data_IF_510429886335
#
_entry.id   IF_510429886335
#
_cell.length_a   1.000
_cell.length_b   1.000
_cell.length_c   1.000
_cell.angle_alpha   90.00
_cell.angle_beta   90.00
_cell.angle_gamma   90.00
#
_symmetry.space_group_name_H-M   'P 1'
#
loop_
_entity.id
_entity.type
_entity.pdbx_description
1 polymer ?
#
# COMPACT_ATOMS: atom_id res chain seq x y z
N UNK A 1 37.19 -61.07 44.51
CA UNK A 1 36.73 -62.34 43.28
C UNK A 1 36.15 -62.00 41.89
N UNK A 2 37.07 -62.00 41.06
CA UNK A 2 36.84 -62.21 39.32
C UNK A 2 35.60 -61.89 38.90
N UNK A 3 35.51 -61.23 37.81
CA UNK A 3 36.08 -60.94 36.17
C UNK A 3 35.75 -59.74 35.41
N UNK A 4 36.05 -59.15 35.33
CA UNK A 4 35.72 -58.34 33.72
C UNK A 4 35.29 -59.19 32.67
N UNK A 5 34.81 -58.80 31.97
CA UNK A 5 34.62 -58.75 30.33
C UNK A 5 33.91 -57.83 29.41
N UNK A 6 34.64 -57.08 28.93
CA UNK A 6 34.43 -55.97 27.83
C UNK A 6 33.83 -56.36 26.87
N UNK A 7 33.14 -55.63 26.50
CA UNK A 7 32.34 -55.85 24.56
C UNK A 7 32.66 -54.48 24.20
N UNK A 8 32.79 -53.92 23.63
CA UNK A 8 32.81 -52.35 22.35
C UNK A 8 31.66 -52.91 21.55
N UNK A 9 30.93 -51.76 21.78
CA UNK A 9 30.01 -51.42 20.77
C UNK A 9 30.26 -49.90 19.86
N UNK A 10 31.04 -50.58 18.93
CA UNK A 10 31.15 -49.35 17.73
C UNK A 10 29.92 -48.69 17.25
N UNK A 11 29.19 -47.95 17.83
CA UNK A 11 28.15 -46.68 17.14
C UNK A 11 28.76 -46.05 16.15
N UNK A 12 28.01 -46.80 15.00
CA UNK A 12 28.14 -46.11 13.25
C UNK A 12 27.27 -44.69 13.43
N UNK A 13 28.21 -43.65 13.63
CA UNK A 13 27.96 -42.15 13.12
C UNK A 13 26.87 -42.45 11.85
N UNK A 14 25.38 -42.28 11.89
CA UNK A 14 25.26 -41.97 10.26
C UNK A 14 24.85 -41.14 10.00
N UNK A 15 25.56 -39.62 8.87
CA UNK A 15 26.07 -38.73 9.03
C UNK A 15 24.45 -38.56 7.81
N UNK A 16 23.40 -38.00 8.76
CA UNK A 16 22.17 -37.34 8.21
C UNK A 16 22.56 -35.76 6.91
N UNK A 17 22.76 -36.37 5.56
CA UNK A 17 23.22 -35.65 4.74
C UNK A 17 21.80 -34.57 4.56
N UNK A 18 21.88 -33.18 5.07
CA UNK A 18 20.78 -32.68 4.58
C UNK A 18 20.95 -31.82 2.64
N UNK A 19 20.39 -32.80 1.87
CA UNK A 19 20.40 -31.94 0.44
C UNK A 19 19.72 -30.80 0.77
N UNK A 20 20.57 -29.59 0.68
CA UNK A 20 19.98 -28.81 0.46
C UNK A 20 19.58 -28.56 -1.28
N UNK A 21 18.24 -28.99 -1.35
CA UNK A 21 17.25 -28.42 -2.80
C UNK A 21 17.40 -26.66 -3.23
N UNK A 22 18.58 -26.76 -3.83
CA UNK A 22 18.58 -25.35 -4.69
C UNK A 22 17.37 -25.28 -5.41
N UNK A 23 16.29 -24.62 -4.94
CA UNK A 23 15.36 -24.02 -5.80
C UNK A 23 16.02 -23.50 -7.37
N UNK A 24 15.54 -24.15 -8.46
CA UNK A 24 16.13 -23.63 -10.23
C UNK A 24 14.86 -23.26 -10.36
N UNK A 25 14.37 -21.98 -9.32
CA UNK A 25 13.27 -20.99 -9.70
C UNK A 25 13.76 -19.34 -9.81
N UNK A 26 14.65 -19.16 -10.55
CA UNK A 26 15.66 -17.81 -10.18
C UNK A 26 16.21 -17.29 -11.19
N UNK A 27 15.90 -17.88 -12.54
CA UNK A 27 16.70 -17.58 -14.41
C UNK A 27 15.64 -16.81 -14.80
N UNK A 28 14.70 -16.61 -14.83
CA UNK A 28 13.98 -15.54 -15.43
C UNK A 28 13.77 -13.97 -15.31
N UNK A 29 13.87 -13.69 -14.33
CA UNK A 29 13.60 -11.81 -13.51
C UNK A 29 15.22 -11.34 -13.67
N UNK A 30 16.26 -11.84 -14.37
CA UNK A 30 17.30 -11.00 -14.76
C UNK A 30 17.10 -10.12 -15.88
N UNK A 31 16.13 -10.78 -16.88
CA UNK A 31 16.14 -9.66 -17.87
C UNK A 31 15.16 -8.25 -17.60
N UNK A 32 15.76 -6.91 -17.91
CA UNK A 32 15.58 -5.79 -17.81
C UNK A 32 15.07 -5.35 -16.04
N UNK A 33 16.19 -4.82 -15.08
CA UNK A 33 15.81 -3.49 -14.71
C UNK A 33 16.80 -2.71 -15.47
N UNK A 34 15.92 -1.88 -16.10
CA UNK A 34 16.40 -0.72 -17.04
C UNK A 34 17.49 -0.21 -15.78
N UNK A 35 18.47 0.27 -16.54
CA UNK A 35 19.74 1.04 -16.12
C UNK A 35 18.65 2.47 -14.90
N UNK A 36 18.97 2.07 -13.61
CA UNK A 36 18.57 3.06 -12.90
C UNK A 36 19.02 4.48 -13.78
N UNK A 37 17.57 5.46 -14.01
CA UNK A 37 17.71 7.14 -14.44
C UNK A 37 19.19 7.61 -13.41
N UNK A 38 19.88 7.89 -13.83
CA UNK A 38 20.84 8.67 -13.15
C UNK A 38 20.93 10.02 -12.18
N UNK A 39 19.67 10.32 -12.28
CA UNK A 39 18.72 11.43 -11.53
C UNK A 39 17.39 10.94 -11.04
N UNK A 40 17.24 10.83 -9.75
CA UNK A 40 15.85 10.81 -9.52
C UNK A 40 14.95 12.52 -9.57
N UNK A 41 14.01 12.59 -10.29
CA UNK A 41 13.39 13.93 -10.69
C UNK A 41 14.07 14.61 -9.69
N UNK A 42 14.36 15.86 -10.46
CA UNK A 42 15.29 16.99 -9.56
C UNK A 42 14.16 17.86 -8.88
N UNK A 43 12.86 17.51 -9.25
CA UNK A 43 11.64 18.89 -8.92
C UNK A 43 10.44 17.31 -8.09
N UNK A 44 10.50 16.69 -7.49
CA UNK A 44 9.29 16.12 -6.40
C UNK A 44 8.83 17.20 -6.04
N UNK A 45 7.46 17.96 -6.24
CA UNK A 45 6.71 19.55 -6.72
C UNK A 45 5.65 18.94 -5.45
N UNK A 46 5.36 17.47 -4.89
CA UNK A 46 3.66 17.77 -4.01
C UNK A 46 4.50 18.08 -2.77
N UNK A 47 3.92 18.89 -1.88
CA UNK A 47 3.92 19.36 -0.80
C UNK A 47 3.59 18.18 0.32
N UNK A 48 2.29 18.01 -0.25
CA UNK A 48 2.13 16.73 0.88
C UNK A 48 1.44 15.41 0.37
N UNK A 49 0.78 14.40 0.60
CA UNK A 49 0.03 13.48 0.03
C UNK A 49 -1.24 13.24 0.78
N UNK A 50 -2.05 14.15 0.81
CA UNK A 50 -3.43 14.08 0.84
C UNK A 50 -4.16 13.30 0.24
N UNK A 51 -4.24 12.94 -1.19
CA UNK A 51 -4.93 12.41 -2.13
C UNK A 51 -3.96 11.85 -3.18
N UNK A 52 -3.80 10.50 -3.96
CA UNK A 52 -3.23 10.00 -4.63
C UNK A 52 -3.25 10.95 -6.12
N UNK A 53 -4.14 11.70 -5.75
CA UNK A 53 -4.39 12.76 -7.13
C UNK A 53 -3.28 14.39 -7.36
N UNK A 54 -2.69 14.20 -5.73
CA UNK A 54 -1.89 15.18 -5.28
C UNK A 54 -0.43 15.18 -6.20
N UNK A 55 -0.38 13.37 -6.29
CA UNK A 55 0.77 13.17 -6.80
C UNK A 55 0.79 13.04 -8.43
N UNK A 56 -0.35 12.80 -9.41
CA UNK A 56 -0.58 13.09 -10.40
C UNK A 56 0.36 11.55 -11.49
N UNK A 57 0.15 11.95 -12.46
CA UNK A 57 0.77 10.35 -13.10
C UNK A 57 2.32 10.41 -13.03
N UNK A 58 2.87 12.11 -12.71
CA UNK A 58 4.31 11.52 -13.09
C UNK A 58 4.81 11.59 -11.36
N UNK A 59 4.07 12.09 -10.62
CA UNK A 59 4.78 11.99 -8.97
C UNK A 59 4.36 10.32 -8.63
N UNK A 60 3.22 9.75 -9.15
CA UNK A 60 3.17 7.88 -8.99
C UNK A 60 3.98 7.41 -9.56
N UNK A 61 4.72 7.67 -10.78
CA UNK A 61 5.70 7.06 -11.45
C UNK A 61 6.88 7.42 -10.53
N UNK A 62 7.65 8.48 -9.99
CA UNK A 62 8.84 8.44 -9.36
C UNK A 62 8.43 7.97 -8.05
N UNK A 63 7.46 7.30 -7.45
CA UNK A 63 7.10 6.88 -6.63
C UNK A 63 7.61 5.64 -6.65
N UNK A 64 6.59 4.82 -7.37
CA UNK A 64 7.25 3.61 -7.68
C UNK A 64 8.30 2.81 -8.25
N UNK A 65 9.08 3.86 -8.68
CA UNK A 65 10.23 3.56 -9.55
C UNK A 65 11.03 3.97 -8.08
N UNK A 66 11.17 4.89 -7.32
CA UNK A 66 12.54 5.07 -6.24
C UNK A 66 11.82 3.95 -5.36
N UNK A 67 10.54 3.78 -4.88
CA UNK A 67 10.64 2.61 -4.28
C UNK A 67 11.36 1.31 -4.33
N UNK A 68 11.27 0.51 -5.35
CA UNK A 68 11.56 -0.52 -6.38
C UNK A 68 13.31 0.06 -6.37
N UNK A 69 14.10 0.80 -6.41
CA UNK A 69 14.85 1.33 -6.55
C UNK A 69 15.59 0.84 -4.81
N UNK A 70 14.57 1.41 -4.11
CA UNK A 70 15.22 1.62 -2.33
C UNK A 70 14.96 0.10 -1.49
N UNK A 71 14.38 -0.85 -2.55
CA UNK A 71 13.86 -1.95 -2.12
C UNK A 71 15.24 -3.16 -3.19
N UNK A 72 15.97 -2.81 -4.06
CA UNK A 72 16.64 -3.06 -4.49
C UNK A 72 18.16 -3.19 -4.11
N UNK A 73 18.78 -1.65 -3.97
CA UNK A 73 19.26 -1.45 -2.73
C UNK A 73 18.90 -0.54 -1.73
N UNK A 74 19.07 -1.10 -0.82
CA UNK A 74 18.33 -0.71 0.68
C UNK A 74 19.77 0.08 1.33
N UNK A 75 20.81 -0.14 1.02
CA UNK A 75 22.21 0.24 1.21
C UNK A 75 22.77 1.57 1.11
N UNK A 76 22.13 1.58 0.03
CA UNK A 76 22.56 3.55 -0.51
C UNK A 76 21.47 5.19 0.10
N UNK A 77 20.38 4.05 0.76
CA UNK A 77 20.15 4.94 1.55
C UNK A 77 19.75 4.82 3.17
N UNK A 78 20.90 4.31 3.62
CA UNK A 78 20.80 4.27 5.21
C UNK A 78 20.72 5.33 5.88
N UNK A 79 21.34 6.63 5.28
CA UNK A 79 21.68 8.23 5.72
C UNK A 79 20.43 9.09 5.32
N UNK A 80 19.97 9.02 4.04
CA UNK A 80 18.66 10.07 3.68
C UNK A 80 18.26 10.93 4.43
N UNK A 81 17.73 10.29 5.60
CA UNK A 81 17.17 11.10 6.73
C UNK A 81 17.78 11.28 7.74
N UNK A 82 18.82 11.25 7.94
CA UNK A 82 19.78 11.63 9.15
C UNK A 82 19.14 12.64 9.78
N UNK A 83 18.51 12.48 10.89
CA UNK A 83 18.53 14.06 11.81
C UNK A 83 16.83 14.44 11.53
N UNK A 84 15.63 13.41 10.43
CA UNK A 84 14.42 13.90 10.58
C UNK A 84 13.60 13.20 11.43
N UNK A 85 12.90 13.81 11.97
CA UNK A 85 11.74 13.39 13.14
C UNK A 85 10.38 13.37 12.23
N UNK A 86 9.76 12.79 11.97
CA UNK A 86 8.20 12.30 11.80
C UNK A 86 7.51 12.14 12.97
N UNK A 87 6.07 12.67 13.06
CA UNK A 87 5.26 12.00 14.28
C UNK A 87 3.89 11.79 13.12
N UNK A 88 3.85 10.61 14.08
CA UNK A 88 2.06 10.20 13.34
C UNK A 88 1.24 9.81 14.32
N UNK A 89 0.03 10.42 14.31
CA UNK A 89 -1.17 10.26 14.68
C UNK A 89 -2.25 9.24 14.14
N UNK A 90 -2.58 8.67 15.08
CA UNK A 90 -3.47 7.78 14.45
C UNK A 90 -4.72 7.23 15.55
N UNK A 91 -5.80 7.19 14.80
CA UNK A 91 -7.79 7.96 15.55
C UNK A 91 -7.95 6.65 15.01
N UNK A 92 -7.18 5.40 14.10
CA UNK A 92 -7.85 4.16 13.89
C UNK A 92 -6.55 3.18 14.33
N UNK A 93 -6.37 1.67 15.16
CA UNK A 93 -5.62 1.00 15.22
C UNK A 93 -4.84 0.27 13.93
N UNK A 94 -3.43 0.74 13.32
CA UNK A 94 -3.31 -0.08 12.61
C UNK A 94 -2.03 -0.57 13.06
N UNK A 95 -1.69 -1.86 13.15
CA UNK A 95 -0.24 -2.87 12.84
C UNK A 95 0.57 -2.55 11.57
N UNK A 96 0.54 -2.98 10.20
CA UNK A 96 1.17 -2.99 9.32
C UNK A 96 1.18 -1.15 9.03
N UNK A 97 0.21 -0.17 8.97
CA UNK A 97 0.68 1.31 8.85
C UNK A 97 2.02 1.59 9.65
N UNK A 98 1.99 1.36 11.41
CA UNK A 98 2.53 1.85 12.26
C UNK A 98 4.10 1.42 12.05
N UNK A 99 4.14 0.29 11.79
CA UNK A 99 5.59 -0.61 11.89
C UNK A 99 6.31 -0.19 10.47
N UNK A 100 5.36 -0.40 9.58
CA UNK A 100 6.22 0.12 7.82
C UNK A 100 6.63 1.52 8.03
N UNK A 101 6.46 2.66 8.79
CA UNK A 101 6.67 3.83 8.87
C UNK A 101 7.66 3.60 9.60
N UNK A 102 7.87 3.25 11.25
CA UNK A 102 8.78 3.06 11.90
C UNK A 102 9.97 2.87 11.51
N UNK A 103 10.12 1.55 11.20
CA UNK A 103 10.55 0.79 10.13
C UNK A 103 11.04 1.56 8.81
N UNK A 104 10.05 2.39 8.02
CA UNK A 104 10.99 3.13 7.40
C UNK A 104 12.07 3.79 7.42
N UNK A 105 11.59 4.76 8.16
CA UNK A 105 12.19 6.00 8.84
C UNK A 105 13.76 5.17 9.65
N UNK A 106 13.73 4.48 10.59
CA UNK A 106 14.89 4.18 11.15
C UNK A 106 15.55 3.03 9.93
N UNK A 107 15.20 2.37 9.03
CA UNK A 107 16.05 2.51 8.00
C UNK A 107 16.68 3.57 7.06
N UNK A 108 16.36 4.71 6.87
CA UNK A 108 16.79 5.67 6.40
C UNK A 108 17.18 6.81 7.25
N UNK A 109 17.67 6.63 8.45
CA UNK A 109 18.56 6.88 9.30
C UNK A 109 17.55 8.04 10.12
N UNK A 110 16.50 8.35 10.23
CA UNK A 110 15.43 9.28 10.30
C UNK A 110 14.82 8.39 11.94
N UNK A 111 13.86 9.41 12.67
CA UNK A 111 13.16 9.09 13.50
C UNK A 111 11.86 8.82 13.48
N UNK A 112 11.01 8.21 13.76
CA UNK A 112 9.19 8.07 14.45
C UNK A 112 9.22 8.17 15.26
N UNK A 113 7.84 8.82 15.71
CA UNK A 113 7.19 9.27 17.31
C UNK A 113 5.83 9.33 16.72
N UNK A 114 5.30 7.81 17.51
CA UNK A 114 4.11 7.63 17.03
C UNK A 114 2.79 7.93 18.43
N UNK A 115 2.13 8.57 18.16
CA UNK A 115 1.22 9.18 19.15
C UNK A 115 -0.55 8.51 18.88
N UNK A 116 -0.76 7.71 19.74
CA UNK A 116 -1.83 6.81 19.66
C UNK A 116 -3.25 8.01 19.72
N UNK A 117 -4.17 8.05 19.09
CA UNK A 117 -5.15 8.75 19.50
C UNK A 117 -6.83 8.07 19.12
N UNK A 118 -6.57 6.83 19.35
CA UNK A 118 -7.72 6.06 19.01
C UNK A 118 -8.52 6.32 20.48
N UNK A 119 -8.56 6.86 21.49
CA UNK A 119 -9.51 7.57 22.46
C UNK A 119 -10.03 8.80 22.25
N UNK A 120 -9.25 9.90 21.73
CA UNK A 120 -9.71 11.06 21.29
C UNK A 120 -9.14 11.71 19.94
N UNK A 121 -10.04 11.84 19.04
CA UNK A 121 -9.76 12.95 18.15
C UNK A 121 -8.75 14.13 18.30
N UNK A 122 -7.63 14.18 17.17
CA UNK A 122 -6.96 15.39 17.38
C UNK A 122 -7.47 16.67 17.05
N UNK A 123 -8.58 16.99 16.68
CA UNK A 123 -9.58 18.45 16.80
C UNK A 123 -10.77 18.04 18.04
N UNK A 124 -9.88 17.78 18.91
CA UNK A 124 -11.34 17.61 20.27
C UNK A 124 -11.14 18.67 21.27
N UNK A 125 -9.73 18.76 21.89
CA UNK A 125 -9.34 19.76 22.88
C UNK A 125 -9.03 21.58 22.41
N UNK A 126 -7.96 21.81 20.98
CA UNK A 126 -8.16 22.49 20.37
C UNK A 126 -7.76 22.68 19.12
N UNK A 127 -8.01 23.96 17.96
CA UNK A 127 -8.42 23.75 17.27
C UNK A 127 -7.09 23.13 15.83
N UNK A 128 -7.64 22.48 15.22
CA UNK A 128 -6.44 21.92 14.05
C UNK A 128 -5.48 22.98 13.85
N UNK A 129 -5.90 23.87 13.66
CA UNK A 129 -4.94 25.19 13.42
C UNK A 129 -3.85 25.18 14.35
N UNK A 130 -3.70 25.28 15.88
CA UNK A 130 -3.36 25.09 16.62
C UNK A 130 -2.84 24.34 16.69
N UNK A 131 -2.63 22.89 16.97
CA UNK A 131 -1.85 21.54 16.86
C UNK A 131 -1.28 21.74 15.29
N UNK A 132 -1.51 22.12 14.08
CA UNK A 132 -0.34 22.17 13.14
C UNK A 132 0.80 22.91 13.31
N UNK A 133 0.63 24.39 13.68
CA UNK A 133 1.65 24.95 14.16
C UNK A 133 2.55 25.03 15.46
N UNK A 134 2.18 24.06 16.37
CA UNK A 134 2.98 23.19 17.12
C UNK A 134 3.91 22.00 16.95
N UNK A 135 2.90 21.38 15.81
CA UNK A 135 4.00 20.30 15.06
C UNK A 135 4.75 20.48 14.78
N UNK A 136 4.51 21.59 13.60
CA UNK A 136 5.80 22.23 12.41
C UNK A 136 7.05 23.03 13.35
N UNK A 137 6.97 22.88 14.41
CA UNK A 137 8.24 23.28 15.35
C UNK A 137 8.85 22.05 16.02
N UNK A 138 8.35 20.93 15.42
CA UNK A 138 9.07 19.95 16.59
C UNK A 138 9.18 18.74 15.23
N UNK A 139 8.62 18.44 14.41
CA UNK A 139 8.69 18.11 13.66
C UNK A 139 8.97 17.85 11.73
N UNK A 140 9.54 17.17 11.37
CA UNK A 140 9.60 17.47 9.63
C UNK A 140 8.87 17.04 8.86
N UNK A 141 7.82 16.19 8.79
CA UNK A 141 6.52 15.73 8.79
C UNK A 141 5.70 15.20 9.60
N UNK A 142 4.26 14.59 9.24
CA UNK A 142 3.31 14.23 10.30
C UNK A 142 2.44 13.47 9.23
N UNK A 143 2.39 12.54 9.72
CA UNK A 143 1.07 11.11 9.10
C UNK A 143 0.40 11.34 9.94
N UNK A 144 -0.71 11.33 9.16
CA UNK A 144 -2.08 10.90 10.03
C UNK A 144 -3.02 9.62 9.03
N UNK A 145 -3.75 9.14 10.16
CA UNK A 145 -4.38 7.76 10.18
C UNK A 145 -5.77 8.77 10.63
N UNK A 146 -6.84 8.92 10.02
CA UNK A 146 -8.10 9.46 10.44
C UNK A 146 -9.42 8.66 10.35
N UNK A 147 -10.23 9.06 10.92
CA UNK A 147 -11.56 8.23 10.59
C UNK A 147 -12.19 10.11 8.98
N UNK A 148 -11.93 11.03 9.17
CA UNK A 148 -12.39 12.10 8.47
C UNK A 148 -11.18 12.31 7.33
N UNK A 149 -11.45 12.30 6.29
CA UNK A 149 -10.48 13.02 5.01
C UNK A 149 -10.37 14.36 5.29
N UNK A 150 -11.48 15.17 6.15
CA UNK A 150 -11.37 16.32 6.30
C UNK A 150 -10.74 16.82 7.34
N UNK A 151 -9.90 15.82 8.18
CA UNK A 151 -8.92 16.49 9.28
C UNK A 151 -7.80 16.16 8.65
N UNK A 152 -6.94 15.70 8.01
CA UNK A 152 -6.22 15.15 6.82
C UNK A 152 -5.45 16.85 6.25
N UNK A 153 -6.71 17.04 5.21
CA UNK A 153 -7.42 18.49 4.54
C UNK A 153 -6.67 19.44 5.29
N UNK A 154 -7.58 19.69 6.77
CA UNK A 154 -6.86 20.82 7.61
C UNK A 154 -5.90 20.88 7.90
N UNK A 155 -5.40 20.13 8.42
CA UNK A 155 -3.66 19.28 9.02
C UNK A 155 -2.70 19.96 7.68
N UNK A 156 -2.79 19.83 6.58
CA UNK A 156 -2.03 20.04 5.73
C UNK A 156 -2.58 21.50 5.26
N UNK A 157 -3.67 22.28 4.80
CA UNK A 157 -4.04 23.66 4.71
C UNK A 157 -2.62 24.16 5.94
N UNK A 158 -2.55 24.24 7.70
CA UNK A 158 -2.13 24.45 8.02
C UNK A 158 -1.22 24.52 8.93
N UNK A 159 -0.25 23.56 8.37
CA UNK A 159 1.39 22.80 8.65
C UNK A 159 2.03 23.52 7.29
N UNK A 160 3.26 24.03 7.46
CA UNK A 160 4.16 24.34 7.20
C UNK A 160 5.45 22.74 6.75
N UNK A 161 5.20 21.72 7.10
CA UNK A 161 5.70 20.75 6.90
C UNK A 161 5.01 19.87 6.18
N UNK A 162 5.21 18.85 5.40
CA UNK A 162 4.65 17.83 4.55
C UNK A 162 3.69 17.26 5.67
N UNK A 163 2.26 17.08 5.10
CA UNK A 163 1.62 15.83 5.33
C UNK A 163 1.32 14.49 4.70
N UNK A 164 1.33 13.30 5.42
CA UNK A 164 0.83 12.22 4.34
C UNK A 164 -0.53 11.55 5.25
N UNK A 165 -1.32 11.53 4.37
CA UNK A 165 -2.61 10.48 4.31
C UNK A 165 -2.09 9.31 4.33
N UNK A 166 -1.98 8.74 5.59
CA UNK A 166 -1.68 7.17 5.85
C UNK A 166 -3.04 6.63 5.57
N UNK A 167 -4.24 6.32 6.00
CA UNK A 167 -5.41 6.45 5.56
C UNK A 167 -6.69 7.31 6.07
N UNK A 168 -7.85 7.54 5.42
CA UNK A 168 -8.76 8.26 5.89
C UNK A 168 -10.06 7.45 5.88
N UNK A 169 -10.95 8.09 5.71
CA UNK A 169 -12.76 7.34 5.05
C UNK A 169 -12.63 7.47 3.76
N UNK A 170 -12.14 8.58 3.14
CA UNK A 170 -12.00 8.89 1.78
C UNK A 170 -10.69 7.53 0.91
N UNK A 171 -9.52 7.72 1.18
CA UNK A 171 -8.85 7.28 0.59
C UNK A 171 -7.44 7.12 1.43
N UNK A 172 -6.50 5.98 0.61
CA UNK A 172 -5.24 4.95 1.43
C UNK A 172 -4.40 4.87 0.61
N UNK A 173 -3.55 6.30 0.38
CA UNK A 173 -2.49 6.21 -0.81
C UNK A 173 -1.64 5.42 -1.01
N UNK A 174 -1.33 5.02 0.59
CA UNK A 174 0.34 4.89 1.08
C UNK A 174 -0.13 3.38 0.45
N UNK A 175 -1.33 2.76 0.35
CA UNK A 175 -1.63 1.36 0.33
C UNK A 175 -1.46 1.16 -1.54
N UNK A 176 -2.45 1.91 -1.73
CA UNK A 176 -2.19 1.64 -3.48
C UNK A 176 -1.47 1.63 -4.33
N UNK A 177 -0.06 2.51 -3.73
CA UNK A 177 0.98 2.82 -4.02
C UNK A 177 1.80 1.61 -4.09
N UNK A 178 1.73 0.85 -2.95
CA UNK A 178 2.28 -0.77 -2.36
C UNK A 178 1.75 -1.49 -3.53
N UNK A 179 0.50 -1.53 -3.88
CA UNK A 179 -0.15 -2.77 -4.37
C UNK A 179 0.14 -2.62 -5.80
N UNK A 180 0.26 -1.45 -6.68
CA UNK A 180 0.89 -0.93 -7.74
C UNK A 180 2.25 -1.21 -8.09
N UNK A 181 3.19 -1.05 -6.90
CA UNK A 181 4.28 -1.34 -6.73
C UNK A 181 4.37 -3.47 -7.22
N UNK A 182 3.62 -3.65 -6.42
CA UNK A 182 3.47 -5.18 -6.50
C UNK A 182 2.98 -6.07 -7.74
N UNK A 183 2.19 -5.57 -8.29
CA UNK A 183 1.95 -5.74 -9.71
C UNK A 183 2.83 -5.13 -10.91
N UNK A 184 3.61 -3.93 -10.88
CA UNK A 184 4.72 -3.52 -11.47
C UNK A 184 6.12 -4.80 -11.30
N UNK A 185 6.53 -4.75 -10.20
CA UNK A 185 7.35 -6.34 -10.04
C UNK A 185 6.60 -7.32 -10.31
N UNK A 186 5.75 -7.85 -10.68
CA UNK A 186 4.88 -9.17 -11.19
C UNK A 186 4.95 -8.74 -12.56
N UNK A 187 4.58 -7.98 -13.29
CA UNK A 187 4.29 -7.75 -14.46
C UNK A 187 5.38 -7.09 -15.51
N UNK A 188 5.59 -6.44 -14.82
CA UNK A 188 6.83 -5.25 -15.27
C UNK A 188 6.60 -3.88 -16.15
N UNK A 189 4.66 -3.68 -16.42
CA UNK A 189 4.36 -2.70 -16.60
C UNK A 189 2.92 -2.85 -16.74
N UNK A 190 2.15 -1.99 -16.44
CA UNK A 190 0.75 -1.64 -16.17
C UNK A 190 -0.09 -1.53 -17.50
N UNK A 191 0.68 -0.91 -18.55
CA UNK A 191 -0.14 -0.52 -19.55
C UNK A 191 -0.74 -1.06 -20.20
N UNK A 192 -1.19 -2.36 -20.46
CA UNK A 192 -2.16 -3.51 -21.21
C UNK A 192 -2.68 -4.92 -20.09
N UNK A 193 -2.59 -3.78 -18.79
CA UNK A 193 -2.86 -4.95 -17.33
C UNK A 193 -4.28 -3.99 -16.82
N UNK A 194 -5.20 -5.49 -16.61
CA UNK A 194 -6.73 -4.90 -15.77
C UNK A 194 -6.11 -5.29 -14.24
N UNK A 195 -6.99 -4.50 -13.73
CA UNK A 195 -6.93 -4.96 -12.10
C UNK A 195 -8.35 -4.88 -12.02
N UNK A 196 -9.04 -6.36 -11.77
CA UNK A 196 -10.31 -6.11 -11.15
C UNK A 196 -10.57 -5.78 -9.42
N UNK A 197 -11.23 -5.36 -9.05
CA UNK A 197 -11.67 -4.63 -8.05
C UNK A 197 -13.14 -5.45 -7.51
N UNK A 198 -12.83 -6.53 -6.62
CA UNK A 198 -14.42 -7.11 -6.30
C UNK A 198 -14.84 -6.39 -4.71
N UNK A 199 -15.93 -5.93 -4.59
CA UNK A 199 -16.36 -5.93 -3.38
C UNK A 199 -16.59 -3.98 -2.38
N UNK A 200 -16.93 -3.68 -1.75
CA UNK A 200 -17.07 -2.20 -1.31
C UNK A 200 -16.34 -1.41 -2.04
N UNK A 201 -17.18 -0.45 -2.31
CA UNK A 201 -16.46 0.84 -3.48
C UNK A 201 -15.69 1.62 -2.27
N UNK A 202 -14.87 1.52 -1.23
CA UNK A 202 -14.42 1.75 -0.09
C UNK A 202 -13.30 2.96 -0.54
N UNK A 203 -12.18 3.25 0.94
CA UNK A 203 -11.09 3.89 0.39
C UNK A 203 -10.12 3.30 -0.39
N UNK A 204 -9.36 1.96 -0.11
CA UNK A 204 -9.14 1.07 -0.77
C UNK A 204 -9.53 1.21 -2.61
N UNK A 205 -10.46 0.78 -2.91
CA UNK A 205 -11.11 1.12 -4.56
C UNK A 205 -11.12 2.44 -4.99
N UNK A 206 -11.13 3.71 -4.22
CA UNK A 206 -10.61 4.94 -4.25
C UNK A 206 -9.07 5.07 -4.94
N UNK A 207 -8.43 4.52 -3.73
CA UNK A 207 -7.19 4.96 -4.29
C UNK A 207 -6.51 4.07 -5.39
N UNK A 208 -7.10 2.92 -5.61
CA UNK A 208 -6.87 2.42 -6.74
C UNK A 208 -7.08 2.72 -7.49
N UNK A 209 -8.40 3.59 -7.94
CA UNK A 209 -8.92 4.04 -9.14
C UNK A 209 -7.89 5.04 -9.70
N UNK A 210 -7.67 6.08 -8.43
CA UNK A 210 -6.98 7.11 -9.03
C UNK A 210 -5.54 6.59 -9.34
N UNK A 211 -4.44 5.84 -8.82
CA UNK A 211 -3.39 4.97 -8.96
C UNK A 211 -3.66 4.62 -10.06
N UNK A 212 -4.76 4.01 -10.61
CA UNK A 212 -4.96 3.21 -12.38
C UNK A 212 -4.52 4.23 -13.26
N UNK A 213 -5.35 5.35 -12.83
CA UNK A 213 -5.51 6.50 -13.81
C UNK A 213 -4.17 7.21 -14.11
N UNK A 214 -3.31 7.22 -12.78
CA UNK A 214 -2.48 7.95 -13.31
C UNK A 214 -0.93 7.01 -14.03
N UNK A 215 -1.17 5.64 -14.17
CA UNK A 215 -0.64 4.74 -14.65
C UNK A 215 -1.44 4.16 -16.07
N UNK A 216 -2.31 5.18 -16.37
CA UNK A 216 -2.65 4.37 -18.21
C UNK A 216 -3.09 3.46 -17.85
N UNK A 217 -3.26 2.42 -16.99
CA UNK A 217 -4.01 0.60 -16.41
C UNK A 217 -5.24 0.75 -17.05
N UNK A 218 -5.70 -0.21 -16.79
CA UNK A 218 -6.94 -0.60 -16.36
C UNK A 218 -7.51 -1.27 -15.73
N UNK A 219 -8.62 -0.58 -14.57
CA UNK A 219 -9.54 -1.24 -13.81
C UNK A 219 -10.60 -1.32 -13.66
N UNK A 220 -11.27 -2.81 -13.39
CA UNK A 220 -12.64 -2.89 -13.76
C UNK A 220 -13.73 -3.18 -11.87
N UNK A 221 -14.48 -1.84 -11.26
CA UNK A 221 -14.61 -2.13 -9.53
C UNK A 221 -15.89 -3.13 -10.00
N UNK A 222 -16.22 -4.05 -9.54
CA UNK A 222 -17.20 -4.48 -9.29
C UNK A 222 -17.73 -4.53 -7.85
N UNK A 223 -19.30 -3.38 -7.53
CA UNK A 223 -19.75 -3.74 -6.22
C UNK A 223 -21.44 -3.39 -6.28
N UNK A 224 -22.01 -4.04 -5.22
CA UNK A 224 -23.59 -3.95 -5.05
C UNK A 224 -23.92 -2.75 -5.60
N UNK A 225 -25.30 -3.10 -5.57
CA UNK A 225 -25.73 -1.83 -6.18
C UNK A 225 -26.16 -0.88 -4.48
N UNK A 226 -25.82 0.35 -4.53
CA UNK A 226 -25.42 1.27 -3.32
C UNK A 226 -24.01 1.36 -2.64
N UNK A 227 -23.49 0.97 -3.01
CA UNK A 227 -22.05 0.63 -2.63
C UNK A 227 -20.82 0.73 -3.78
N UNK A 228 -21.41 1.73 -4.41
CA UNK A 228 -20.62 2.21 -5.81
C UNK A 228 -18.87 3.09 -4.73
N UNK A 229 -18.31 3.07 -5.45
CA UNK A 229 -17.07 4.14 -5.11
C UNK A 229 -17.63 5.85 -5.52
N UNK A 230 -17.14 6.68 -4.52
CA UNK A 230 -17.82 7.94 -4.16
C UNK A 230 -17.38 8.52 -6.06
N UNK A 231 -18.73 9.04 -6.16
CA UNK A 231 -18.69 9.73 -8.15
C UNK A 231 -17.87 10.83 -8.17
N UNK A 232 -17.55 11.76 -6.97
CA UNK A 232 -16.19 13.21 -7.18
C UNK A 232 -14.86 11.88 -7.34
N UNK A 233 -14.53 11.49 -6.91
CA UNK A 233 -13.51 10.31 -6.51
C UNK A 233 -13.26 9.50 -8.23
N UNK A 234 -14.15 8.85 -8.58
CA UNK A 234 -14.83 8.62 -9.94
C UNK A 234 -14.42 9.68 -11.10
N UNK A 235 -14.86 10.77 -10.78
CA UNK A 235 -14.68 11.75 -12.07
C UNK A 235 -13.36 11.99 -12.02
N UNK A 236 -12.59 12.37 -10.63
CA UNK A 236 -11.26 12.56 -10.75
C UNK A 236 -10.26 11.66 -11.33
N UNK A 237 -10.70 10.29 -11.10
CA UNK A 237 -9.72 9.38 -11.70
C UNK A 237 -9.98 9.41 -13.47
N UNK A 238 -11.05 9.53 -13.66
CA UNK A 238 -11.49 9.84 -15.32
C UNK A 238 -11.18 11.11 -15.83
N UNK A 239 -10.90 12.15 -14.94
CA UNK A 239 -9.92 13.51 -15.87
C UNK A 239 -8.66 13.15 -15.91
N UNK A 240 -7.95 12.60 -15.19
CA UNK A 240 -6.88 11.47 -15.39
C UNK A 240 -6.65 10.67 -16.47
N UNK A 241 -7.57 10.15 -16.45
CA UNK A 241 -7.57 8.58 -17.38
C UNK A 241 -7.68 9.86 -18.61
N UNK A 242 -7.92 10.42 -19.15
CA UNK A 242 -8.16 11.96 -20.57
C UNK A 242 -7.10 11.80 -20.97
N UNK A 243 -6.09 11.61 -20.07
CA UNK A 243 -4.43 12.27 -20.41
C UNK A 243 -3.66 10.99 -20.19
N UNK A 244 -4.17 9.74 -19.41
CA UNK A 244 -3.13 8.76 -19.78
C UNK A 244 -3.33 7.77 -20.77
N UNK A 245 -4.82 7.81 -20.77
CA UNK A 245 -5.15 6.93 -21.69
C UNK A 245 -5.69 5.29 -20.79
N UNK A 246 -6.27 5.72 -19.37
CA UNK A 246 -6.80 4.87 -18.39
C UNK A 246 -7.77 4.43 -18.58
N UNK A 247 -8.44 2.84 -18.68
CA UNK A 247 -10.08 2.65 -19.05
C UNK A 247 -9.86 2.27 -17.45
N UNK A 248 -11.62 2.83 -17.23
CA UNK A 248 -12.16 2.38 -15.88
C UNK A 248 -13.80 2.26 -16.03
N UNK A 249 -14.11 1.17 -15.37
CA UNK A 249 -15.07 0.73 -15.50
C UNK A 249 -16.01 0.09 -14.54
N UNK A 250 -17.13 0.44 -14.17
CA UNK A 250 -18.11 0.57 -12.74
C UNK A 250 -19.24 -0.19 -13.10
N UNK A 251 -18.93 -1.44 -12.57
CA UNK A 251 -19.84 -2.76 -12.54
C UNK A 251 -20.15 -3.04 -11.51
N UNK A 252 -21.66 -4.20 -11.62
CA UNK A 252 -22.10 -4.69 -10.94
C UNK A 252 -22.19 -5.75 -10.67
N UNK A 253 -21.69 -6.44 -11.73
CA UNK A 253 -21.19 -8.66 -11.55
C UNK A 253 -19.98 -8.53 -11.82
N UNK A 254 -19.51 -9.22 -10.41
CA UNK A 254 -17.87 -9.89 -10.03
C UNK A 254 -17.86 -10.33 -11.26
N UNK A 255 -18.41 -11.02 -12.12
CA UNK A 255 -17.79 -12.11 -13.15
C UNK A 255 -17.42 -11.32 -14.09
N UNK A 256 -18.17 -10.31 -14.49
CA UNK A 256 -17.61 -9.45 -15.99
C UNK A 256 -16.67 -8.97 -15.62
N UNK A 257 -16.35 -8.19 -14.23
CA UNK A 257 -15.18 -7.36 -13.61
C UNK A 257 -13.86 -8.50 -13.94
N UNK A 258 -14.08 -9.62 -13.01
CA UNK A 258 -12.91 -10.53 -13.50
C UNK A 258 -12.41 -11.45 -15.03
N UNK A 259 -13.36 -11.50 -15.53
CA UNK A 259 -13.06 -12.28 -16.89
C UNK A 259 -12.09 -11.82 -17.40
N UNK A 260 -10.99 -12.38 -17.37
CA UNK A 260 -9.33 -12.13 -17.87
C UNK A 260 -8.54 -11.31 -17.36
N UNK A 261 -9.26 -10.99 -16.15
CA UNK A 261 -8.33 -9.38 -15.29
C UNK A 261 -6.73 -10.22 -15.14
N UNK A 262 -5.68 -9.32 -14.83
CA UNK A 262 -4.38 -9.57 -15.05
C UNK A 262 -4.33 -10.06 -13.53
N UNK A 263 -5.25 -9.28 -12.39
CA UNK A 263 -5.06 -9.23 -11.11
C UNK A 263 -6.26 -9.21 -10.56
N UNK A 264 -6.97 -9.81 -9.32
CA UNK A 264 -8.31 -9.40 -8.73
C UNK A 264 -8.27 -9.27 -7.00
N UNK A 265 -8.86 -8.26 -6.73
CA UNK A 265 -8.37 -7.23 -5.48
C UNK A 265 -9.61 -7.16 -4.71
N UNK A 266 -10.05 -8.10 -3.00
CA UNK A 266 -11.05 -7.08 -2.60
C UNK A 266 -10.32 -6.72 -1.16
N UNK A 267 -11.41 -5.93 -0.68
CA UNK A 267 -10.91 -5.86 0.88
C UNK A 267 -12.57 -5.96 1.59
N UNK A 268 -11.90 -6.06 2.95
CA UNK A 268 -13.11 -6.06 3.86
C UNK A 268 -14.24 -5.74 3.34
N UNK A 269 -15.61 -6.07 3.62
CA UNK A 269 -16.71 -5.99 3.22
C UNK A 269 -17.19 -4.38 4.17
N UNK A 270 -16.87 -4.65 5.63
CA UNK A 270 -16.93 -4.27 6.39
C UNK A 270 -15.81 -3.18 6.87
N UNK A 271 -15.68 -2.05 6.67
CA UNK A 271 -14.47 -1.40 7.10
C UNK A 271 -14.88 -0.60 8.76
N UNK A 272 -13.55 -0.07 8.86
CA UNK A 272 -13.57 -0.12 10.55
C UNK A 272 -14.88 1.56 10.36
N UNK A 273 -15.30 1.43 11.39
CA UNK A 273 -16.06 2.82 11.86
C UNK A 273 -17.59 2.05 11.14
N UNK A 274 -17.10 0.67 10.63
CA UNK A 274 -18.84 0.84 9.81
C UNK A 274 -19.81 -0.10 10.48
N UNK A 275 -19.21 -1.15 11.51
CA UNK A 275 -19.64 -2.19 12.15
C UNK A 275 -21.25 -2.37 12.86
N UNK A 276 -22.03 -0.94 12.60
CA UNK A 276 -23.38 -0.99 12.86
C UNK A 276 -23.71 -1.73 11.40
N UNK A 277 -23.27 -2.10 10.40
CA UNK A 277 -23.59 -2.43 8.81
C UNK A 277 -23.47 -3.68 8.45
N UNK A 278 -22.67 -4.19 9.71
CA UNK A 278 -22.36 -5.87 9.39
C UNK A 278 -23.09 -6.96 8.89
N UNK A 279 -24.21 -6.48 9.87
CA UNK A 279 -25.38 -7.85 9.52
C UNK A 279 -26.35 -7.36 8.30
N UNK A 280 -25.99 -6.41 7.65
CA UNK A 280 -27.11 -5.72 6.37
C UNK A 280 -25.57 -6.04 5.27
N UNK A 281 -24.48 -6.11 5.23
CA UNK A 281 -23.05 -6.22 4.31
C UNK A 281 -23.20 -7.83 4.27
N UNK A 282 -23.05 -8.23 5.11
CA UNK A 282 -23.23 -9.99 5.28
C UNK A 282 -24.02 -10.53 4.52
N UNK A 283 -25.20 -9.71 4.37
CA UNK A 283 -26.55 -10.42 3.09
C UNK A 283 -25.90 -10.04 2.08
N UNK A 284 -25.84 -8.42 2.17
CA UNK A 284 -25.54 -8.05 0.51
C UNK A 284 -24.50 -8.75 -0.64
N UNK A 285 -23.19 -8.93 0.09
CA UNK A 285 -21.90 -8.83 -0.22
C UNK A 285 -21.62 -10.58 -0.69
N UNK A 286 -22.01 -11.70 -0.31
CA UNK A 286 -21.83 -13.05 -0.81
C UNK A 286 -21.49 -13.20 -2.16
N UNK A 287 -22.42 -12.77 -3.12
CA UNK A 287 -21.96 -12.68 -4.52
C UNK A 287 -20.47 -11.73 -4.82
N UNK A 288 -20.20 -11.38 -4.39
CA UNK A 288 -18.82 -10.55 -4.53
C UNK A 288 -17.58 -11.41 -3.32
N UNK A 289 -17.77 -12.44 -3.06
CA UNK A 289 -16.73 -13.26 -2.57
C UNK A 289 -15.72 -13.74 -3.26
N UNK A 290 -14.67 -13.54 -3.29
CA UNK A 290 -13.37 -13.79 -4.13
C UNK A 290 -13.40 -15.78 -4.14
N UNK A 291 -13.62 -16.13 -4.35
CA UNK A 291 -13.41 -18.21 -4.36
C UNK A 291 -12.37 -18.25 -5.85
N UNK A 292 -12.54 -19.76 -5.68
CA UNK A 292 -11.49 -20.41 -6.97
C UNK A 292 -12.54 -20.46 -8.03
N UNK A 293 -13.74 -20.47 -8.07
CA UNK A 293 -14.79 -20.48 -9.19
C UNK A 293 -14.51 -19.17 -10.03
N UNK A 294 -14.37 -17.81 -8.99
CA UNK A 294 -14.16 -16.63 -9.54
C UNK A 294 -13.05 -16.58 -10.03
N UNK A 295 -11.94 -17.10 -9.60
CA UNK A 295 -10.09 -16.96 -10.02
C UNK A 295 -10.10 -17.72 -10.61
N UNK A 296 -11.46 -18.55 -11.33
CA UNK A 296 -10.69 -19.46 -12.20
C UNK A 296 -11.29 -18.74 -13.90
N UNK A 297 -11.98 -17.17 -13.76
CA UNK A 297 -12.45 -16.71 -15.03
C UNK A 297 -11.42 -16.03 -15.24
N UNK A 298 -10.41 -15.41 -14.13
CA UNK A 298 -9.21 -14.53 -14.76
C UNK A 298 -8.47 -15.13 -15.57
N UNK A 299 -7.58 -14.45 -15.43
CA UNK A 299 -5.87 -14.42 -16.73
C UNK A 299 -5.46 -15.71 -15.99
N UNK A 300 -5.05 -16.81 -16.35
CA UNK A 300 -4.38 -17.91 -16.14
C UNK A 300 -3.01 -17.37 -15.19
N UNK A 301 -2.47 -15.95 -15.72
CA UNK A 301 -1.49 -15.62 -14.52
C UNK A 301 -1.69 -15.17 -13.65
N UNK A 302 -2.70 -14.86 -13.35
CA UNK A 302 -3.60 -13.48 -12.38
C UNK A 302 -3.32 -13.64 -10.91
N UNK A 303 -3.25 -12.75 -10.12
CA UNK A 303 -2.62 -12.89 -9.11
C UNK A 303 -3.89 -12.14 -8.24
N UNK A 304 -4.10 -12.81 -6.62
CA UNK A 304 -4.82 -12.63 -5.86
C UNK A 304 -4.38 -11.10 -5.03
N UNK A 305 -5.21 -10.36 -4.91
CA UNK A 305 -4.59 -9.41 -4.06
C UNK A 305 -5.14 -9.00 -2.63
N UNK A 306 -4.92 -8.75 -1.47
CA UNK A 306 -5.78 -7.54 -0.31
C UNK A 306 -4.67 -7.33 0.35
N UNK A 307 -5.39 -5.61 1.02
CA UNK A 307 -4.85 -4.83 1.81
C UNK A 307 -4.51 -5.69 2.98
N UNK A 308 -4.95 -6.43 3.61
CA UNK A 308 -5.41 -6.92 5.16
C UNK A 308 -4.94 -5.76 6.17
N UNK A 309 -6.36 -6.66 7.38
CA UNK A 309 -6.70 -8.03 7.65
C UNK A 309 -7.73 -8.43 6.42
N UNK A 310 -7.18 -9.74 6.34
CA UNK A 310 -8.90 -10.40 5.69
C UNK A 310 -9.75 -11.41 6.27
N UNK A 311 -10.89 -11.05 6.56
CA UNK A 311 -12.03 -11.83 7.03
C UNK A 311 -11.94 -13.30 6.23
N UNK A 312 -11.26 -14.37 6.34
CA UNK A 312 -11.53 -16.07 5.33
C UNK A 312 -12.99 -16.50 5.83
N UNK A 313 -13.35 -16.66 4.61
CA UNK A 313 -14.46 -17.14 4.46
C UNK A 313 -15.82 -16.22 4.44
N UNK A 314 -15.42 -14.48 4.36
CA UNK A 314 -16.64 -13.78 4.02
C UNK A 314 -15.77 -13.12 2.90
N UNK A 315 -15.23 -12.05 2.35
CA UNK A 315 -15.05 -11.40 1.62
C UNK A 315 -13.76 -12.62 0.57
N UNK A 316 -13.13 -13.54 1.20
CA UNK A 316 -12.01 -14.09 0.25
C UNK A 316 -11.88 -15.78 1.02
N UNK A 317 -11.51 -16.87 0.62
CA UNK A 317 -11.73 -18.07 0.89
C UNK A 317 -10.19 -18.41 1.32
N UNK A 318 -10.09 -19.07 2.04
CA UNK A 318 -9.04 -19.75 2.62
C UNK A 318 -7.97 -20.27 1.32
N UNK A 319 -8.84 -20.86 0.55
CA UNK A 319 -8.48 -21.91 -0.63
C UNK A 319 -7.60 -20.62 -1.70
N UNK A 320 -8.15 -19.56 -1.90
CA UNK A 320 -7.75 -18.29 -2.79
C UNK A 320 -6.54 -17.49 -1.98
N UNK A 321 -6.67 -17.09 -0.65
CA UNK A 321 -5.66 -16.59 -0.11
C UNK A 321 -4.26 -16.86 0.20
N UNK A 322 -4.33 -18.34 0.56
CA UNK A 322 -3.48 -19.07 0.60
C UNK A 322 -2.74 -20.15 -0.70
N UNK A 323 -3.32 -19.74 -1.50
CA UNK A 323 -3.09 -20.35 -2.95
C UNK A 323 -1.16 -19.34 -3.24
N UNK A 324 -0.82 -20.14 -4.41
CA UNK A 324 0.11 -19.62 -5.17
C UNK A 324 -0.01 -18.59 -5.74
N UNK A 325 -1.33 -18.47 -6.42
CA UNK A 325 -1.49 -17.35 -6.95
C UNK A 325 -1.87 -15.61 -6.02
N UNK A 326 -1.77 -16.35 -4.71
CA UNK A 326 -2.30 -15.09 -3.62
C UNK A 326 -0.76 -14.38 -3.64
N UNK A 327 -0.54 -12.92 -3.84
CA UNK A 327 0.48 -12.05 -3.73
C UNK A 327 0.62 -11.06 -2.06
N UNK A 328 -0.36 -11.50 -1.45
CA UNK A 328 -0.83 -10.76 -0.42
C UNK A 328 0.15 -10.22 0.65
N UNK A 329 1.33 -11.07 0.94
CA UNK A 329 2.50 -10.95 1.73
C UNK A 329 3.65 -9.69 0.51
N UNK A 330 3.92 -10.04 -0.33
CA UNK A 330 4.77 -9.40 -1.18
C UNK A 330 3.95 -7.76 -1.07
N UNK A 331 3.07 -7.80 -1.50
CA UNK A 331 2.21 -6.29 -1.23
C UNK A 331 2.33 -6.05 0.29
N UNK A 332 1.98 -6.71 1.27
CA UNK A 332 2.51 -6.01 2.42
C UNK A 332 4.04 -5.92 2.87
N UNK A 333 4.81 -6.29 2.23
CA UNK A 333 6.27 -5.77 2.32
C UNK A 333 6.57 -4.79 1.35
N UNK A 334 5.66 -4.38 0.33
CA UNK A 334 5.87 -3.07 -0.43
C UNK A 334 5.29 -1.85 0.08
N UNK A 335 4.42 -2.14 1.29
CA UNK A 335 3.98 -0.82 1.91
C UNK A 335 5.56 -0.37 2.49
N UNK A 336 6.70 -1.03 3.22
CA UNK A 336 7.59 -0.49 3.42
C UNK A 336 8.62 -0.02 2.60
N UNK A 337 8.40 -0.28 1.54
CA UNK A 337 9.15 0.46 -0.11
C UNK A 337 8.54 1.68 -0.56
N UNK A 338 7.30 1.70 -0.58
CA UNK A 338 6.50 2.96 -1.57
C UNK A 338 6.41 4.15 -0.10
N UNK A 339 6.60 3.40 1.68
CA UNK A 339 6.23 4.27 2.48
C UNK A 339 7.64 4.86 2.41
N UNK A 340 8.64 4.27 2.32
CA UNK A 340 10.38 4.92 2.30
C UNK A 340 10.92 5.72 1.33
N UNK A 341 9.76 5.62 0.31
CA UNK A 341 10.30 6.80 -1.17
C UNK A 341 9.24 7.91 -0.83
N UNK A 342 7.94 8.10 -0.74
CA UNK A 342 6.65 9.05 -0.44
C UNK A 342 8.08 9.79 0.76
N UNK A 343 8.26 9.21 2.30
CA UNK A 343 9.49 9.89 2.77
C UNK A 343 10.39 10.60 2.21
N UNK A 344 11.07 9.66 1.68
CA UNK A 344 12.69 10.42 1.06
C UNK A 344 12.04 11.59 -0.17
N UNK A 345 10.95 11.40 -0.69
CA UNK A 345 10.48 12.32 -1.70
C UNK A 345 9.93 13.78 -1.23
N UNK A 346 8.97 13.57 0.32
CA UNK A 346 8.55 14.52 1.00
C UNK A 346 9.30 15.63 1.65
N UNK A 347 10.46 14.63 2.79
CA UNK A 347 10.82 15.20 3.27
C UNK A 347 13.24 15.64 2.47
N UNK A 348 12.81 15.89 0.75
CA UNK A 348 13.84 16.46 0.73
C UNK A 348 15.21 15.22 0.38
N UNK A 349 14.98 14.02 0.40
CA UNK A 349 16.71 13.45 0.24
C UNK A 349 17.61 13.77 -1.06
N UNK A 350 16.91 14.63 -1.64
CA UNK A 350 17.97 15.44 -2.80
C UNK A 350 17.21 16.75 -2.86
N UNK A 351 18.04 17.72 -2.99
CA UNK A 351 17.95 19.06 -2.70
C UNK A 351 16.56 19.55 -2.45
N UNK A 352 16.63 20.49 -1.35
CA UNK A 352 14.98 21.05 -0.59
C UNK A 352 14.64 21.72 -1.28
N UNK A 353 12.90 21.64 -1.41
CA UNK A 353 11.99 22.34 -2.04
C UNK A 353 11.65 23.31 -0.98
N UNK A 354 11.60 24.65 -1.84
CA UNK A 354 11.32 26.23 -1.68
C UNK A 354 10.83 25.80 -0.16
N UNK A 355 10.39 26.33 1.20
CA UNK A 355 9.53 26.14 1.95
C UNK A 355 7.91 27.12 1.10
N UNK A 356 7.01 26.67 1.90
CA UNK A 356 5.62 27.14 1.30
C UNK A 356 5.92 28.60 1.91
N UNK A 357 5.60 29.39 1.04
CA UNK A 357 5.53 31.19 1.54
C UNK A 357 4.51 30.99 2.24
N UNK A 358 4.68 31.70 3.73
CA UNK A 358 3.73 32.00 4.26
C UNK A 358 2.38 32.82 3.53
N UNK A 359 1.24 32.37 3.56
CA UNK A 359 0.36 32.83 2.83
C UNK A 359 0.07 34.30 3.83
N UNK A 360 0.06 35.71 3.21
CA UNK A 360 -0.35 36.64 3.46
C UNK A 360 -1.90 36.78 3.93
#
# INVERSE_FOLDING_TARGET
MSQSVAAGHRSQSAGMQVQKKESTLNTHVQGRVAAAPERVPQVFWCPDLVSTRDLGPAGVDAVLHLAGVMKARPADFRRALTGRQIAMFFEKPSLRTRLTFEAGMVSLGGTAMFVDQTHERLDAREKLSDVAHNLERWVDLIVLRTFSQQTIEGMAQHASVPVINALSDLEHPCQALADYLTLLERFGDMKDRCLAYVGDGNNVAHSLLLTCACLGSTIRVATPVGYAPDPQIVADAREIAEETGAEIQLLTDPHEAVAGADAIYTDAWTSMGQEREEDERTKIFPPYQVNAELMAEAAPHAVFMHCLPAHRGLEVTDAVIDSPQSVVFEQAENRLHAQKAILYLLLGGGDRLPARSAHA
#
